data_IF_474468601246
#
_entry.id   IF_474468601246
#
_cell.length_a   1.000
_cell.length_b   1.000
_cell.length_c   1.000
_cell.angle_alpha   90.00
_cell.angle_beta   90.00
_cell.angle_gamma   90.00
#
_symmetry.space_group_name_H-M   'P 1'
#
loop_
_entity.id
_entity.type
_entity.pdbx_description
1 polymer ?
#
# COMPACT_ATOMS: atom_id res chain seq x y z
N UNK A 1 32.70 11.34 4.35
CA UNK A 1 32.44 9.76 3.81
C UNK A 1 31.96 9.16 4.72
N UNK A 2 31.65 8.99 5.93
CA UNK A 2 30.64 8.58 6.95
C UNK A 2 29.22 8.83 7.31
N UNK A 3 29.38 10.29 7.09
CA UNK A 3 28.29 10.73 6.86
C UNK A 3 27.35 9.78 5.66
N UNK A 4 28.31 10.43 4.32
CA UNK A 4 27.11 9.56 3.47
C UNK A 4 27.19 8.17 3.36
N UNK A 5 27.83 7.38 3.68
CA UNK A 5 27.95 5.84 4.26
C UNK A 5 26.32 5.33 5.03
N UNK A 6 26.10 6.55 6.26
CA UNK A 6 24.64 6.57 6.94
C UNK A 6 24.09 6.71 6.26
N UNK A 7 23.63 7.97 5.55
CA UNK A 7 22.87 8.14 4.79
C UNK A 7 22.23 6.73 3.41
N UNK A 8 23.84 6.57 2.83
CA UNK A 8 23.28 5.37 2.47
C UNK A 8 22.36 4.02 2.46
N UNK A 9 23.01 4.01 4.14
CA UNK A 9 22.79 3.03 4.80
C UNK A 9 20.92 3.12 4.87
N UNK A 10 20.62 3.95 5.30
CA UNK A 10 19.22 4.54 5.37
C UNK A 10 18.35 4.53 4.52
N UNK A 11 18.99 4.99 3.35
CA UNK A 11 18.13 4.75 1.82
C UNK A 11 17.95 3.00 1.48
N UNK A 12 19.05 2.64 1.85
CA UNK A 12 19.01 0.93 1.86
C UNK A 12 17.93 0.68 2.67
N UNK A 13 17.65 1.07 3.82
CA UNK A 13 16.83 0.39 4.31
C UNK A 13 15.25 0.76 4.34
N UNK A 14 15.31 2.33 4.03
CA UNK A 14 14.00 2.51 3.10
C UNK A 14 13.29 1.88 1.96
N UNK A 15 14.45 1.88 1.07
CA UNK A 15 14.13 0.69 -0.10
C UNK A 15 13.40 -0.17 0.27
N UNK A 16 14.32 -1.22 0.93
CA UNK A 16 13.69 -2.90 1.22
C UNK A 16 12.79 -2.89 2.03
N UNK A 17 12.08 -1.87 3.00
CA UNK A 17 11.03 -1.98 3.83
C UNK A 17 9.94 -1.59 2.61
N UNK A 18 9.70 -0.42 1.72
CA UNK A 18 8.61 -0.28 0.56
C UNK A 18 8.55 -1.46 -0.64
N UNK A 19 9.80 -1.95 -0.38
CA UNK A 19 10.08 -3.10 -1.90
C UNK A 19 9.07 -4.48 -0.97
N UNK A 20 9.43 -5.17 0.21
CA UNK A 20 8.75 -5.73 1.14
C UNK A 20 7.52 -5.85 1.51
N UNK A 21 7.18 -4.60 1.18
CA UNK A 21 5.63 -4.46 1.96
C UNK A 21 4.78 -4.19 0.60
N UNK A 22 5.11 -3.98 -0.54
CA UNK A 22 5.03 -4.23 -1.93
C UNK A 22 4.36 -5.66 -2.09
N UNK A 23 5.62 -6.35 -2.24
CA UNK A 23 5.57 -7.84 -1.99
C UNK A 23 4.82 -8.13 -1.09
N UNK A 24 4.65 -8.35 0.20
CA UNK A 24 4.01 -8.64 1.67
C UNK A 24 2.15 -8.52 0.46
N UNK A 25 2.48 -7.66 0.01
CA UNK A 25 0.85 -6.86 -0.55
C UNK A 25 0.57 -8.00 -1.73
N UNK A 26 1.14 -8.23 -2.55
CA UNK A 26 1.31 -8.88 -4.08
C UNK A 26 1.03 -10.43 -3.79
N UNK A 27 2.10 -10.73 -2.72
CA UNK A 27 1.55 -12.29 -2.40
C UNK A 27 0.72 -12.98 -1.55
N UNK A 28 -0.65 -11.71 -1.41
CA UNK A 28 -1.61 -11.89 -0.39
C UNK A 28 -2.66 -12.70 -1.55
N UNK A 29 -3.23 -14.05 -1.51
CA UNK A 29 -4.13 -14.54 -2.16
C UNK A 29 -5.59 -14.29 -2.21
N UNK A 30 -5.89 -13.61 -0.97
CA UNK A 30 -7.51 -13.39 -0.41
C UNK A 30 -7.72 -11.73 -0.69
N UNK A 31 -6.61 -10.54 -0.65
CA UNK A 31 -6.88 -9.63 -0.94
C UNK A 31 -7.54 -9.12 -2.34
N UNK A 32 -6.75 -9.59 -3.51
CA UNK A 32 -7.52 -9.72 -4.82
C UNK A 32 -8.98 -10.09 -4.91
N UNK A 33 -9.23 -11.36 -4.20
CA UNK A 33 -10.54 -12.13 -4.21
C UNK A 33 -11.52 -10.75 -3.38
N UNK A 34 -10.99 -9.91 -2.42
CA UNK A 34 -11.87 -9.16 -1.34
C UNK A 34 -11.94 -7.86 -2.45
N UNK A 35 -11.00 -7.78 -3.16
CA UNK A 35 -10.77 -6.46 -3.87
C UNK A 35 -12.22 -6.84 -5.00
N UNK A 36 -12.33 -8.14 -6.03
CA UNK A 36 -13.07 -8.33 -7.16
C UNK A 36 -14.14 -7.69 -6.88
N UNK A 37 -14.83 -8.64 -5.41
CA UNK A 37 -16.08 -8.99 -4.43
C UNK A 37 -16.53 -7.56 -4.49
N UNK A 38 -15.40 -6.54 -3.79
CA UNK A 38 -16.16 -5.22 -3.55
C UNK A 38 -16.13 -4.86 -4.85
N UNK A 39 -15.48 -4.31 -6.32
CA UNK A 39 -15.72 -4.29 -7.72
C UNK A 39 -17.15 -4.71 -7.56
N UNK A 40 -17.12 -5.61 -7.89
CA UNK A 40 -18.32 -6.37 -7.99
C UNK A 40 -20.27 -5.80 -7.64
N UNK A 41 -19.98 -5.46 -6.61
CA UNK A 41 -20.30 -4.52 -5.42
C UNK A 41 -20.76 -2.77 -6.16
N UNK A 42 -19.99 -2.57 -6.31
CA UNK A 42 -20.02 -1.12 -7.20
C UNK A 42 -20.77 -1.30 -8.04
N UNK A 43 -20.48 -2.93 -9.34
CA UNK A 43 -21.13 -3.02 -10.68
C UNK A 43 -22.76 -3.36 -10.34
N UNK A 44 -22.81 -4.11 -9.49
CA UNK A 44 -24.30 -3.93 -9.34
C UNK A 44 -24.98 -2.82 -8.71
N UNK A 45 -24.18 -2.30 -7.78
CA UNK A 45 -24.98 -0.76 -7.26
C UNK A 45 -25.30 -0.01 -8.67
N UNK A 46 -24.47 0.20 -9.73
CA UNK A 46 -24.29 1.03 -10.82
C UNK A 46 -25.65 -0.10 -11.85
N UNK A 47 -25.67 -1.27 -12.05
CA UNK A 47 -26.57 -1.89 -12.89
C UNK A 47 -27.96 -1.54 -12.13
N UNK A 48 -28.25 -1.33 -10.46
CA UNK A 48 -29.49 -0.92 -9.83
C UNK A 48 -30.19 0.50 -10.41
N UNK A 49 -28.56 1.20 -10.01
CA UNK A 49 -29.13 2.78 -10.80
C UNK A 49 -29.38 3.27 -12.24
N UNK A 50 -28.75 2.19 -12.85
CA UNK A 50 -28.84 2.19 -14.48
C UNK A 50 -30.28 1.46 -14.64
N UNK A 51 -31.13 0.79 -13.61
CA UNK A 51 -32.48 0.09 -14.01
C UNK A 51 -33.56 1.17 -13.77
N UNK A 52 -33.05 2.04 -12.37
CA UNK A 52 -34.14 2.61 -11.92
C UNK A 52 -34.40 4.31 -12.68
N UNK A 53 -33.07 4.70 -13.11
CA UNK A 53 -33.05 6.05 -13.55
C UNK A 53 -32.57 6.30 -15.03
N UNK A 54 -33.73 7.16 -15.63
CA UNK A 54 -33.77 7.22 -16.83
C UNK A 54 -32.55 7.78 -17.91
N UNK A 55 -31.81 8.67 -16.95
CA UNK A 55 -30.10 9.43 -17.41
C UNK A 55 -29.90 10.25 -17.03
N UNK A 56 -29.61 10.29 -15.67
CA UNK A 56 -28.90 11.62 -15.04
C UNK A 56 -28.38 11.05 -13.57
N UNK A 57 -28.49 9.91 -13.18
CA UNK A 57 -27.85 9.43 -11.60
C UNK A 57 -26.34 9.41 -11.98
N UNK A 58 -25.43 9.71 -11.32
CA UNK A 58 -23.71 9.73 -10.97
C UNK A 58 -23.86 8.13 -10.94
N UNK A 59 -23.19 7.05 -12.17
CA UNK A 59 -22.81 5.67 -11.70
C UNK A 59 -21.27 5.82 -10.91
N UNK A 60 -21.08 5.06 -10.23
CA UNK A 60 -19.71 5.16 -9.66
C UNK A 60 -18.94 4.80 -10.91
N UNK A 61 -17.75 5.22 -10.55
CA UNK A 61 -16.27 4.34 -11.26
C UNK A 61 -16.09 3.42 -11.11
N UNK A 62 -15.85 2.40 -11.86
CA UNK A 62 -15.29 1.21 -12.00
C UNK A 62 -13.56 0.97 -11.95
N UNK A 63 -13.69 1.84 -10.68
CA UNK A 63 -12.02 1.93 -10.09
C UNK A 63 -11.69 1.77 -8.17
N UNK A 64 -10.46 0.96 -8.05
CA UNK A 64 -9.99 1.06 -7.04
C UNK A 64 -10.53 1.58 -5.60
N UNK A 65 -10.65 3.50 -6.31
CA UNK A 65 -10.63 4.23 -5.83
C UNK A 65 -11.58 4.41 -5.18
N UNK A 66 -12.74 3.81 -5.90
CA UNK A 66 -14.21 3.78 -5.47
C UNK A 66 -14.46 3.35 -4.45
N UNK A 67 -14.05 2.00 -4.28
CA UNK A 67 -14.68 1.36 -2.86
C UNK A 67 -14.31 2.26 -1.64
N UNK A 68 -13.63 3.43 -1.72
CA UNK A 68 -13.99 4.34 -0.34
C UNK A 68 -15.48 5.15 -0.80
N UNK A 69 -15.92 5.40 -1.87
CA UNK A 69 -17.37 6.20 -2.23
C UNK A 69 -18.24 5.00 -1.91
N UNK A 70 -18.28 3.47 -1.74
CA UNK A 70 -19.15 3.14 -1.31
C UNK A 70 -19.92 2.92 0.15
N UNK A 71 -18.97 3.51 1.43
CA UNK A 71 -19.17 3.86 2.27
C UNK A 71 -19.94 4.95 2.53
N UNK A 72 -20.31 5.98 1.72
CA UNK A 72 -20.96 7.19 1.47
C UNK A 72 -22.62 6.89 0.90
N UNK A 73 -22.60 5.84 0.20
CA UNK A 73 -23.65 5.18 0.20
C UNK A 73 -24.84 4.22 0.75
N UNK A 74 -26.01 4.81 1.19
CA UNK A 74 -26.63 4.27 2.51
C UNK A 74 -27.98 3.43 1.81
N UNK A 75 -28.67 2.61 2.06
CA UNK A 75 -29.81 1.92 2.42
C UNK A 75 -30.81 3.20 2.22
N UNK A 76 -31.60 2.72 1.16
CA UNK A 76 -33.15 3.75 0.54
C UNK A 76 -34.18 3.66 1.53
N UNK A 77 -33.59 2.32 2.63
CA UNK A 77 -34.56 2.72 4.25
C UNK A 77 -34.17 3.48 5.22
N UNK A 78 -33.58 4.18 4.89
CA UNK A 78 -32.96 5.31 6.03
C UNK A 78 -32.27 4.43 6.88
N UNK A 79 -31.63 3.36 6.73
CA UNK A 79 -30.33 2.63 7.62
C UNK A 79 -29.69 2.95 7.48
N UNK A 80 -28.58 3.19 9.07
CA UNK A 80 -27.60 3.24 8.82
C UNK A 80 -26.00 2.43 8.23
N UNK A 81 -27.00 1.02 7.58
CA UNK A 81 -25.62 0.44 6.81
C UNK A 81 -25.52 1.56 5.51
N UNK A 82 -24.28 1.16 5.17
CA UNK A 82 -23.80 1.64 3.87
C UNK A 82 -23.48 0.62 2.65
N UNK A 83 -23.32 0.66 1.51
CA UNK A 83 -23.52 -0.29 0.53
C UNK A 83 -21.68 -0.70 1.04
N UNK A 84 -21.11 -0.17 1.35
CA UNK A 84 -19.50 -0.78 1.88
C UNK A 84 -20.47 -2.59 3.11
N UNK A 85 -20.67 -1.59 3.99
CA UNK A 85 -21.17 -2.74 5.32
C UNK A 85 -22.16 -3.72 4.81
N UNK A 86 -22.84 -3.56 3.65
CA UNK A 86 -23.80 -4.26 3.13
C UNK A 86 -22.89 -5.36 2.49
N UNK A 87 -21.88 -5.15 1.61
CA UNK A 87 -20.88 -6.13 1.19
C UNK A 87 -20.06 -6.71 1.75
N UNK A 88 -19.87 -5.97 3.06
CA UNK A 88 -18.89 -6.78 3.73
C UNK A 88 -19.27 -8.29 4.98
N UNK A 89 -20.82 -7.45 5.27
CA UNK A 89 -21.31 -8.95 5.98
C UNK A 89 -21.93 -9.63 4.98
N UNK A 90 -22.14 -9.59 3.57
CA UNK A 90 -22.10 -10.57 2.58
C UNK A 90 -20.79 -11.47 2.06
N UNK A 91 -19.76 -10.80 2.30
CA UNK A 91 -18.55 -11.49 1.97
C UNK A 91 -18.48 -12.48 3.61
N UNK A 92 -18.30 -11.78 4.89
CA UNK A 92 -18.48 -12.78 6.11
C UNK A 92 -19.66 -13.96 5.89
N UNK A 93 -20.33 -13.68 5.72
CA UNK A 93 -21.75 -14.56 5.58
C UNK A 93 -21.26 -15.79 4.76
N UNK A 94 -20.41 -15.67 3.52
CA UNK A 94 -20.14 -16.91 2.53
C UNK A 94 -19.06 -16.82 2.18
N UNK A 95 -17.86 -15.88 2.50
CA UNK A 95 -16.31 -16.51 2.49
C UNK A 95 -15.71 -15.40 3.49
N UNK A 96 -15.87 -16.05 5.08
CA UNK A 96 -15.43 -15.43 6.03
C UNK A 96 -13.85 -15.38 6.16
N UNK A 97 -13.07 -16.25 5.78
CA UNK A 97 -11.58 -16.46 5.48
C UNK A 97 -11.02 -15.44 4.38
N UNK A 98 -11.90 -14.76 3.95
CA UNK A 98 -11.43 -13.74 3.08
C UNK A 98 -11.55 -11.97 3.75
N UNK A 99 -12.18 -12.29 4.64
CA UNK A 99 -11.72 -10.79 5.58
C UNK A 99 -10.65 -10.87 6.43
N UNK A 100 -10.16 -12.19 6.89
CA UNK A 100 -9.15 -12.05 7.42
C UNK A 100 -7.69 -11.65 6.68
N UNK A 101 -7.57 -11.33 5.51
CA UNK A 101 -6.69 -10.74 4.10
C UNK A 101 -5.31 -9.75 5.55
N UNK A 102 -6.34 -8.80 5.79
CA UNK A 102 -5.74 -7.76 6.30
C UNK A 102 -4.59 -8.52 7.56
N UNK A 103 -5.15 -9.63 8.28
CA UNK A 103 -4.20 -10.24 9.65
C UNK A 103 -2.88 -10.79 8.78
N UNK A 104 -3.36 -11.13 7.66
CA UNK A 104 -2.26 -11.43 6.94
C UNK A 104 -0.66 -10.46 6.14
N UNK A 105 -1.31 -9.42 6.39
CA UNK A 105 -1.04 -8.26 5.35
C UNK A 105 -0.37 -7.58 6.88
N UNK A 106 0.99 -7.84 7.32
CA UNK A 106 1.79 -7.13 8.50
C UNK A 106 2.57 -5.92 7.97
N UNK A 107 2.89 -5.19 6.69
CA UNK A 107 3.17 -4.06 6.25
C UNK A 107 2.52 -3.22 6.10
N UNK A 108 1.40 -2.69 5.98
CA UNK A 108 0.35 -1.36 5.59
C UNK A 108 0.35 -0.31 6.89
N UNK A 109 0.17 -0.60 7.72
CA UNK A 109 0.88 0.17 8.67
C UNK A 109 1.98 0.61 9.25
N UNK A 110 2.88 0.17 8.77
CA UNK A 110 4.51 0.69 8.66
C UNK A 110 4.82 1.15 7.44
N UNK A 111 3.98 0.86 6.35
CA UNK A 111 4.69 2.23 5.00
C UNK A 111 3.94 3.04 4.71
N UNK A 112 2.56 3.18 5.70
CA UNK A 112 1.47 4.48 5.33
C UNK A 112 2.19 5.67 6.13
N UNK A 113 2.98 4.93 6.94
CA UNK A 113 3.49 6.30 8.29
C UNK A 113 5.08 6.50 8.03
N UNK A 114 5.74 5.56 7.46
CA UNK A 114 7.74 5.90 7.16
C UNK A 114 8.03 5.89 6.10
N UNK A 115 7.40 5.43 5.11
CA UNK A 115 8.04 5.72 3.61
C UNK A 115 7.72 6.77 2.31
N UNK A 116 8.56 7.17 2.23
CA UNK A 116 8.29 8.39 1.37
C UNK A 116 8.79 7.99 0.02
N UNK A 117 8.65 7.82 -1.13
CA UNK A 117 9.38 7.55 -2.18
C UNK A 117 10.00 9.00 -3.33
N UNK A 118 9.75 10.12 -2.43
CA UNK A 118 10.00 11.49 -2.66
C UNK A 118 11.23 11.66 -2.15
N UNK A 119 11.86 11.52 -1.22
CA UNK A 119 12.72 11.44 0.16
C UNK A 119 14.03 10.40 -0.67
N UNK A 120 13.52 9.23 -0.73
CA UNK A 120 14.00 8.55 -1.50
C UNK A 120 15.34 8.31 -2.40
N UNK A 121 14.50 9.32 -3.46
CA UNK A 121 14.48 9.51 -4.78
C UNK A 121 15.85 11.03 -4.71
N UNK A 122 15.30 11.71 -3.57
CA UNK A 122 15.96 13.22 -3.29
C UNK A 122 16.88 12.81 -2.27
N UNK A 123 17.73 11.19 -1.94
CA UNK A 123 18.52 10.73 -1.30
C UNK A 123 19.55 10.41 -2.26
N UNK A 124 19.31 9.74 -2.84
CA UNK A 124 19.69 9.39 -4.20
C UNK A 124 20.33 9.95 -4.89
N UNK A 125 19.54 11.40 -5.36
CA UNK A 125 20.65 11.89 -6.18
C UNK A 125 20.92 13.43 -5.44
N UNK A 126 20.85 13.21 -4.39
CA UNK A 126 21.70 13.97 -3.67
C UNK A 126 23.28 13.62 -3.20
N UNK A 127 23.16 12.04 -3.09
CA UNK A 127 24.46 11.21 -3.05
C UNK A 127 25.27 10.80 -4.17
N UNK A 128 24.44 11.19 -5.68
CA UNK A 128 24.97 10.93 -6.15
C UNK A 128 26.28 12.49 -6.96
N UNK A 129 24.97 13.70 -6.89
CA UNK A 129 25.65 14.40 -7.17
C UNK A 129 26.94 14.96 -6.07
N UNK A 130 26.59 14.57 -4.66
CA UNK A 130 27.52 14.77 -4.07
C UNK A 130 28.87 13.98 -4.05
N UNK A 131 28.67 13.07 -4.70
CA UNK A 131 29.69 11.68 -5.12
C UNK A 131 30.81 12.76 -6.16
N UNK A 132 29.79 12.81 -7.74
CA UNK A 132 30.48 13.66 -8.55
C UNK A 132 31.43 14.94 -8.35
N UNK A 133 31.16 16.00 -7.29
CA UNK A 133 31.23 17.12 -6.82
C UNK A 133 32.82 16.77 -6.04
N UNK A 134 32.54 15.74 -5.36
CA UNK A 134 33.82 15.36 -3.99
C UNK A 134 35.34 14.49 -5.27
N UNK A 135 34.66 13.59 -6.51
CA UNK A 135 35.50 12.91 -7.54
C UNK A 135 36.47 14.49 -7.99
N UNK A 136 35.26 15.27 -8.64
CA UNK A 136 35.90 16.49 -9.31
C UNK A 136 37.08 17.35 -8.37
N UNK A 137 36.47 17.62 -7.38
CA UNK A 137 37.11 18.40 -6.48
C UNK A 137 38.74 17.59 -6.25
N UNK A 138 39.04 16.10 -6.05
CA UNK A 138 40.04 15.09 -5.78
C UNK A 138 40.60 15.40 -6.84
N UNK A 139 40.25 15.17 -8.24
CA UNK A 139 40.83 15.27 -9.55
C UNK A 139 42.03 16.45 -9.82
N UNK A 140 40.83 17.73 -9.37
CA UNK A 140 41.13 19.11 -9.16
C UNK A 140 42.41 19.21 -8.57
N UNK A 141 42.56 18.77 -7.08
CA UNK A 141 43.24 18.68 -6.58
C UNK A 141 44.49 17.62 -6.66
N UNK A 142 44.33 16.98 -7.02
CA UNK A 142 45.82 16.01 -7.49
C UNK A 142 46.44 17.28 -8.84
N UNK A 143 45.26 17.09 -10.19
CA UNK A 143 45.99 18.20 -10.81
C UNK A 143 46.88 19.44 -10.51
N UNK A 144 46.09 20.11 -9.61
CA UNK A 144 47.05 21.06 -9.10
C UNK A 144 48.31 20.91 -8.61
N UNK A 145 48.24 19.83 -7.53
CA UNK A 145 49.43 19.29 -7.03
C UNK A 145 50.55 18.74 -7.69
N UNK A 146 50.25 18.25 -9.13
CA UNK A 146 50.91 17.97 -9.74
C UNK A 146 51.92 18.95 -10.76
N UNK A 147 50.62 20.29 -10.91
CA UNK A 147 51.32 21.34 -11.69
C UNK A 147 52.01 22.45 -10.78
N UNK A 148 51.93 21.93 -9.18
CA UNK A 148 53.37 22.38 -8.55
C UNK A 148 54.09 21.71 -7.51
N UNK A 149 54.41 20.37 -8.01
CA UNK A 149 55.09 19.15 -7.79
C UNK A 149 56.94 19.87 -7.98
N UNK A 150 56.48 20.85 -9.23
CA UNK A 150 58.27 21.71 -9.56
C UNK A 150 58.48 22.48 -8.47
N UNK A 151 57.91 23.05 -7.90
CA UNK A 151 58.74 24.05 -6.83
C UNK A 151 58.43 23.64 -5.07
N UNK A 152 57.89 22.44 -4.19
CA UNK A 152 58.26 22.23 -3.18
C UNK A 152 58.19 21.10 -2.24
N UNK A 153 59.25 20.79 -1.35
CA UNK A 153 59.18 19.60 -0.48
C UNK A 153 58.51 20.24 0.69
N UNK A 154 57.19 19.91 0.92
CA UNK A 154 56.55 20.05 1.75
C UNK A 154 55.75 18.86 1.99
N UNK A 155 55.44 18.01 3.01
CA UNK A 155 55.05 16.27 2.04
C UNK A 155 54.10 16.47 3.54
N UNK A 156 52.83 16.92 2.94
CA UNK A 156 51.33 16.57 3.29
C UNK A 156 50.94 15.14 2.86
N UNK A 157 51.14 14.64 4.42
CA UNK A 157 50.49 13.61 3.90
C UNK A 157 48.95 13.45 3.69
N UNK A 158 48.65 13.62 2.22
CA UNK A 158 47.56 13.29 1.98
C UNK A 158 47.25 11.74 1.69
N UNK A 159 46.48 10.94 2.54
CA UNK A 159 46.59 9.70 2.07
C UNK A 159 45.67 9.27 0.95
N UNK A 160 45.98 10.01 -0.25
CA UNK A 160 45.33 9.74 -1.28
C UNK A 160 44.64 8.62 -1.74
N UNK A 161 45.30 7.78 -1.80
CA UNK A 161 45.16 6.16 -1.75
C UNK A 161 44.00 5.60 -1.14
N UNK A 162 43.99 6.39 0.22
CA UNK A 162 42.83 5.85 1.18
C UNK A 162 41.62 6.26 0.48
N UNK A 163 41.90 7.59 0.35
CA UNK A 163 40.51 8.37 -0.36
C UNK A 163 40.04 8.01 -1.28
N UNK A 164 40.91 7.91 -2.16
CA UNK A 164 40.22 7.32 -3.57
C UNK A 164 39.33 5.69 -3.56
N UNK A 165 40.01 4.85 -2.57
CA UNK A 165 39.62 3.46 -1.95
C UNK A 165 38.07 3.91 -1.51
N UNK A 166 38.12 5.37 -0.64
CA UNK A 166 36.48 5.59 -0.08
C UNK A 166 35.63 5.57 -1.05
N UNK A 167 36.08 6.41 -2.03
CA UNK A 167 35.58 7.12 -3.43
C UNK A 167 35.15 5.74 -4.19
N UNK A 168 35.77 5.19 -4.24
CA UNK A 168 35.37 3.83 -5.06
C UNK A 168 34.40 2.95 -4.51
N UNK A 169 34.26 2.77 -3.09
CA UNK A 169 33.33 2.18 -2.60
C UNK A 169 31.94 2.57 -2.18
N UNK A 170 32.04 4.27 -2.07
CA UNK A 170 30.66 5.05 -2.10
C UNK A 170 30.66 4.75 -3.15
N UNK A 171 31.07 4.79 -4.25
CA UNK A 171 30.27 4.46 -5.60
C UNK A 171 29.57 3.42 -6.24
N UNK A 172 30.39 2.01 -5.69
CA UNK A 172 29.73 0.91 -5.68
C UNK A 172 28.43 0.96 -4.75
N UNK A 173 28.86 1.61 -3.38
CA UNK A 173 27.07 1.32 -3.16
C UNK A 173 26.28 2.55 -3.63
N UNK A 174 26.68 4.09 -3.94
CA UNK A 174 25.61 4.42 -4.69
C UNK A 174 25.00 3.84 -6.18
N UNK A 175 25.68 2.89 -6.97
CA UNK A 175 25.64 2.06 -8.12
C UNK A 175 24.43 1.16 -7.83
N UNK A 176 24.61 0.63 -6.12
CA UNK A 176 24.02 -0.40 -5.67
C UNK A 176 22.89 0.34 -5.44
N UNK A 177 22.50 1.51 -4.68
CA UNK A 177 21.20 2.00 -4.32
C UNK A 177 20.47 2.39 -5.45
N UNK A 178 21.46 2.67 -6.68
CA UNK A 178 20.24 3.17 -7.76
C UNK A 178 19.68 1.96 -8.64
N UNK A 179 20.10 0.62 -8.97
CA UNK A 179 19.79 -0.65 -9.13
C UNK A 179 18.73 -1.04 -8.38
N UNK A 180 18.59 -0.78 -6.73
CA UNK A 180 17.70 -1.08 -5.69
C UNK A 180 16.30 -0.17 -6.06
N UNK A 181 16.69 0.95 -6.56
CA UNK A 181 15.70 2.29 -6.52
C UNK A 181 15.04 1.78 -7.63
N UNK A 182 15.38 1.38 -9.02
CA UNK A 182 14.98 1.27 -10.04
C UNK A 182 14.05 -0.19 -10.39
N UNK A 183 14.39 -0.99 -9.13
CA UNK A 183 13.67 -2.53 -8.90
C UNK A 183 12.52 -2.41 -8.09
N UNK A 184 12.50 -1.42 -7.22
CA UNK A 184 11.56 -1.16 -6.36
C UNK A 184 11.03 -0.06 -7.30
N UNK A 185 10.94 0.97 -8.40
CA UNK A 185 9.84 1.69 -9.33
C UNK A 185 9.47 0.28 -10.14
N UNK A 186 9.86 -0.74 -10.71
CA UNK A 186 9.37 -1.78 -11.00
C UNK A 186 8.11 -2.41 -10.44
N UNK A 187 8.35 -2.60 -9.15
CA UNK A 187 7.74 -3.26 -7.99
C UNK A 187 6.53 -2.57 -8.16
N UNK A 188 6.77 -1.14 -7.98
CA UNK A 188 5.50 -0.24 -7.80
C UNK A 188 4.42 -0.17 -8.61
N UNK A 189 5.01 -0.65 -10.28
CA UNK A 189 4.63 -0.40 -11.56
C UNK A 189 3.43 -1.55 -11.56
N UNK A 190 4.32 -2.81 -11.21
CA UNK A 190 3.91 -3.95 -11.12
C UNK A 190 2.27 -3.91 -9.97
N UNK A 191 2.87 -2.98 -9.05
CA UNK A 191 1.19 -3.24 -7.91
C UNK A 191 0.61 -2.33 -8.78
N UNK A 192 0.46 -1.62 -9.10
CA UNK A 192 -0.52 -0.58 -9.55
C UNK A 192 -1.41 -1.22 -11.08
N UNK A 193 -0.80 -2.09 -11.66
CA UNK A 193 -1.66 -3.09 -12.53
C UNK A 193 -2.15 -3.88 -11.51
N UNK A 194 -1.13 -4.67 -10.90
CA UNK A 194 -2.53 -5.43 -9.70
C UNK A 194 -3.73 -4.83 -8.91
N UNK A 195 -3.17 -3.79 -8.85
CA UNK A 195 -4.56 -3.33 -8.07
C UNK A 195 -5.84 -2.73 -9.20
N UNK A 196 -5.28 -2.35 -10.18
CA UNK A 196 -6.40 -2.14 -11.21
C UNK A 196 -6.34 -0.77 -11.04
N UNK A 197 -4.85 0.38 -10.41
CA UNK A 197 -5.39 1.40 -10.48
C UNK A 197 -4.38 1.65 -12.09
N UNK A 198 -3.53 1.12 -12.79
CA UNK A 198 -2.96 1.63 -13.96
C UNK A 198 -3.84 1.09 -15.35
N UNK A 199 -5.12 2.39 -15.44
CA UNK A 199 -5.84 2.25 -16.42
C UNK A 199 -5.01 2.85 -17.36
N UNK A 200 -4.05 2.83 -18.21
CA UNK A 200 -3.50 3.19 -19.51
C UNK A 200 -4.61 4.51 -20.16
N UNK A 201 -5.58 4.69 -19.46
CA UNK A 201 -7.04 5.49 -20.27
C UNK A 201 -6.60 7.07 -19.35
N UNK A 202 -5.98 7.63 -18.30
CA UNK A 202 -6.09 9.01 -17.96
C UNK A 202 -5.58 9.81 -19.23
N UNK A 203 -5.13 9.57 -20.29
CA UNK A 203 -4.60 10.39 -21.63
C UNK A 203 -5.48 10.75 -22.49
N UNK A 204 -7.22 9.88 -21.85
CA UNK A 204 -8.59 10.95 -23.10
C UNK A 204 -9.42 12.19 -22.18
N UNK A 205 -8.98 13.28 -23.11
CA UNK A 205 -9.46 14.81 -22.35
C UNK A 205 -8.70 15.59 -22.06
N UNK A 206 -7.84 16.42 -22.05
CA UNK A 206 -8.07 17.05 -23.59
C UNK A 206 -6.96 17.43 -24.47
N UNK A 207 -6.93 16.50 -26.03
CA UNK A 207 -5.96 17.22 -27.04
C UNK A 207 -6.97 18.47 -28.06
N UNK A 208 -6.73 19.29 -27.44
CA UNK A 208 -6.77 20.11 -28.60
C UNK A 208 -5.82 19.95 -29.69
N UNK A 209 -5.41 20.05 -30.71
CA UNK A 209 -4.32 19.55 -31.72
C UNK A 209 -3.79 21.03 -31.52
N UNK A 210 -3.10 20.93 -30.82
CA UNK A 210 -1.69 22.33 -31.41
C UNK A 210 -0.88 21.54 -31.55
N UNK A 211 -0.23 21.41 -32.60
CA UNK A 211 1.16 20.52 -33.08
C UNK A 211 2.69 21.20 -32.11
N UNK A 212 3.52 20.85 -32.07
CA UNK A 212 5.06 20.56 -31.92
C UNK A 212 5.24 21.01 -30.45
N UNK A 213 5.59 19.56 -29.88
CA UNK A 213 7.49 19.77 -29.67
C UNK A 213 7.77 17.94 -28.83
N UNK A 214 8.18 16.68 -29.47
CA UNK A 214 8.96 16.11 -29.11
C UNK A 214 8.24 15.22 -28.10
N UNK A 215 7.12 15.31 -27.74
CA UNK A 215 6.92 14.22 -26.75
C UNK A 215 6.96 12.48 -26.84
N UNK A 216 8.76 12.40 -27.12
CA UNK A 216 9.00 10.75 -26.61
C UNK A 216 8.30 9.99 -25.23
N UNK A 217 7.65 10.35 -24.86
CA UNK A 217 6.55 9.99 -23.05
C UNK A 217 6.45 8.58 -23.75
N UNK A 218 7.49 7.50 -23.39
CA UNK A 218 7.22 6.45 -23.41
C UNK A 218 5.91 5.85 -22.69
N UNK A 219 5.05 4.83 -22.72
CA UNK A 219 4.61 4.10 -22.05
C UNK A 219 5.22 3.24 -20.95
N UNK A 220 4.72 3.35 -19.47
CA UNK A 220 5.13 2.40 -18.37
C UNK A 220 5.40 0.57 -18.77
N UNK A 221 4.85 0.59 -19.70
CA UNK A 221 5.44 -1.14 -20.36
C UNK A 221 6.62 -0.65 -20.64
N UNK A 222 7.26 0.54 -21.90
CA UNK A 222 8.14 0.87 -22.33
C UNK A 222 9.04 1.07 -20.97
N UNK A 223 8.88 1.76 -20.04
CA UNK A 223 9.95 1.95 -18.94
C UNK A 223 10.11 0.43 -18.23
N UNK A 224 9.16 -0.58 -17.83
CA UNK A 224 9.83 -1.92 -17.12
C UNK A 224 10.64 -2.27 -18.15
N UNK A 225 10.40 -2.67 -19.29
CA UNK A 225 10.93 -3.06 -20.16
C UNK A 225 12.64 -2.30 -20.54
N UNK A 226 13.00 -0.80 -20.40
CA UNK A 226 14.12 -0.54 -20.20
C UNK A 226 15.03 -0.97 -18.47
N UNK A 227 13.92 -0.54 -17.40
CA UNK A 227 14.83 -1.23 -16.53
C UNK A 227 14.83 -2.54 -16.01
N UNK A 228 14.16 -3.32 -17.26
CA UNK A 228 14.69 -5.08 -16.96
C UNK A 228 15.69 -4.94 -17.53
N UNK A 229 15.90 -4.43 -18.75
CA UNK A 229 17.58 -4.63 -19.38
C UNK A 229 18.59 -4.21 -18.58
N UNK A 230 18.14 -3.06 -17.73
CA UNK A 230 19.41 -2.28 -16.79
C UNK A 230 19.71 -3.52 -15.84
N UNK A 231 19.01 -4.28 -14.69
CA UNK A 231 18.67 -4.83 -13.95
C UNK A 231 19.73 -6.15 -14.45
N UNK A 232 19.34 -6.56 -16.24
CA UNK A 232 19.80 -7.79 -16.36
C UNK A 232 21.63 -7.41 -16.91
N UNK A 233 21.85 -6.50 -17.60
CA UNK A 233 23.11 -5.59 -17.28
C UNK A 233 23.95 -5.41 -15.94
N UNK A 234 23.25 -4.78 -15.26
CA UNK A 234 23.85 -4.84 -13.87
C UNK A 234 24.10 -6.00 -13.31
N UNK A 235 23.71 -7.14 -13.11
CA UNK A 235 23.41 -8.52 -12.67
C UNK A 235 25.00 -9.15 -13.37
N UNK A 236 24.82 -8.83 -15.07
CA UNK A 236 26.06 -9.46 -15.71
C UNK A 236 27.47 -8.67 -15.63
N UNK A 237 27.40 -7.70 -14.20
CA UNK A 237 28.95 -7.08 -14.45
C UNK A 237 29.03 -5.72 -15.40
N UNK A 238 28.45 -5.25 -16.02
CA UNK A 238 28.49 -4.32 -17.39
C UNK A 238 28.51 -2.72 -16.54
N UNK A 239 29.31 -2.87 -15.14
CA UNK A 239 28.77 -1.51 -14.56
C UNK A 239 28.83 -0.55 -15.13
N UNK A 240 30.02 -0.32 -16.19
CA UNK A 240 29.61 0.84 -16.74
C UNK A 240 28.70 1.91 -17.20
N UNK A 241 28.24 0.69 -18.50
CA UNK A 241 27.06 0.99 -19.26
C UNK A 241 25.58 0.95 -18.46
N UNK A 242 25.64 0.00 -17.73
CA UNK A 242 24.66 0.36 -16.64
C UNK A 242 24.15 1.72 -16.05
N UNK A 243 25.46 2.29 -15.56
CA UNK A 243 25.42 3.76 -14.46
C UNK A 243 24.73 4.93 -15.40
N UNK A 244 25.14 4.63 -17.20
CA UNK A 244 24.54 5.68 -17.85
C UNK A 244 22.97 6.06 -18.01
N UNK A 245 22.54 4.84 -18.12
CA UNK A 245 21.63 4.13 -18.54
C UNK A 245 20.66 4.35 -16.78
N UNK A 246 21.12 3.98 -16.25
CA UNK A 246 20.52 4.55 -14.56
C UNK A 246 20.50 5.79 -14.33
N UNK A 247 21.48 7.00 -14.38
CA UNK A 247 20.85 7.84 -14.31
C UNK A 247 20.15 8.76 -15.42
N UNK A 248 20.10 8.43 -16.87
CA UNK A 248 18.46 8.58 -17.94
C UNK A 248 17.61 8.20 -16.97
N UNK A 249 17.42 7.17 -16.89
CA UNK A 249 15.93 6.44 -16.11
C UNK A 249 15.82 7.24 -14.95
N UNK A 250 16.22 7.35 -13.63
CA UNK A 250 16.29 8.51 -12.38
C UNK A 250 16.01 9.73 -12.96
N UNK A 251 16.42 10.37 -13.92
CA UNK A 251 16.25 11.83 -14.56
C UNK A 251 14.60 11.93 -15.10
N UNK A 252 14.44 11.26 -15.76
CA UNK A 252 13.02 11.06 -16.20
C UNK A 252 12.25 10.64 -15.35
N UNK A 253 12.24 10.09 -14.46
CA UNK A 253 11.26 9.18 -13.30
C UNK A 253 9.98 10.88 -12.94
N UNK A 254 8.84 10.47 -13.11
CA UNK A 254 7.64 11.53 -12.60
C UNK A 254 7.49 10.87 -11.34
N UNK A 255 8.46 11.05 -10.16
CA UNK A 255 8.24 10.80 -8.77
C UNK A 255 6.79 10.78 -7.87
N UNK A 256 6.20 12.30 -8.52
CA UNK A 256 4.97 12.31 -8.25
C UNK A 256 3.68 11.42 -8.71
N UNK A 257 3.84 10.35 -9.65
CA UNK A 257 2.71 9.29 -10.18
C UNK A 257 2.92 8.27 -8.96
N UNK A 258 3.90 7.92 -8.91
CA UNK A 258 4.03 7.00 -8.26
C UNK A 258 3.74 6.87 -6.46
N UNK A 259 3.68 8.06 -5.90
CA UNK A 259 3.19 8.89 -4.81
C UNK A 259 2.01 8.38 -4.64
N UNK A 260 1.16 8.47 -5.81
CA UNK A 260 -0.58 8.60 -5.72
C UNK A 260 -0.48 6.91 -5.76
N UNK A 261 0.35 5.94 -6.58
CA UNK A 261 0.16 4.58 -6.51
C UNK A 261 0.15 4.10 -5.20
N UNK A 262 1.37 4.56 -4.30
CA UNK A 262 1.64 4.43 -3.01
C UNK A 262 0.05 5.39 -2.23
N UNK A 263 -0.45 5.86 -2.43
CA UNK A 263 -1.34 6.07 -2.12
C UNK A 263 -2.25 4.78 -1.83
N UNK A 264 -2.76 3.92 -2.34
CA UNK A 264 -3.35 2.52 -2.73
C UNK A 264 -3.01 1.71 -0.93
N UNK A 265 -2.03 2.18 -0.16
CA UNK A 265 -1.72 1.76 1.18
C UNK A 265 -2.44 2.02 1.81
N UNK A 266 -3.19 3.47 1.87
CA UNK A 266 -3.40 4.19 2.45
C UNK A 266 -5.30 3.89 2.66
N UNK A 267 -6.11 3.46 1.48
CA UNK A 267 -6.97 3.13 1.19
C UNK A 267 -6.90 1.23 1.67
N UNK A 268 -5.96 1.10 1.22
CA UNK A 268 -6.04 -0.57 1.56
C UNK A 268 -5.77 -0.58 3.82
N UNK A 269 -5.57 0.17 4.28
CA UNK A 269 -5.16 0.66 5.68
C UNK A 269 -6.42 1.01 5.91
N UNK A 270 -7.25 1.95 5.66
CA UNK A 270 -8.67 2.54 5.33
C UNK A 270 -9.61 1.17 5.58
N UNK A 271 -9.69 0.09 4.74
CA UNK A 271 -10.38 -0.68 4.34
C UNK A 271 -10.03 -1.71 5.68
N UNK A 272 -8.93 -2.12 5.85
CA UNK A 272 -8.71 -2.92 7.27
C UNK A 272 -9.47 -2.19 8.45
N UNK A 273 -9.67 -1.29 8.75
CA UNK A 273 -10.24 -0.11 9.62
C UNK A 273 -11.84 -0.85 9.73
N UNK A 274 -12.42 -0.60 8.25
CA UNK A 274 -14.07 -1.26 8.13
C UNK A 274 -14.08 -2.28 8.34
N UNK A 275 -12.94 -3.17 7.70
CA UNK A 275 -13.23 -4.55 7.85
C UNK A 275 -13.95 -5.16 9.23
N UNK A 276 -12.20 -4.49 10.22
CA UNK A 276 -12.62 -4.42 11.71
C UNK A 276 -13.74 -4.10 12.36
N UNK A 277 -14.55 -3.07 12.25
CA UNK A 277 -15.67 -2.49 12.66
C UNK A 277 -16.45 -3.38 12.15
N UNK A 278 -17.26 -3.87 11.09
CA UNK A 278 -17.65 -5.05 10.50
C UNK A 278 -17.94 -5.94 10.98
N UNK A 279 -16.87 -6.83 11.75
CA UNK A 279 -16.22 -8.13 12.09
C UNK A 279 -16.97 -7.73 13.63
N UNK A 280 -16.54 -6.50 14.25
CA UNK A 280 -16.93 -6.03 16.08
C UNK A 280 -18.88 -5.60 16.16
N UNK A 281 -19.01 -5.25 14.98
CA UNK A 281 -20.22 -5.14 14.86
C UNK A 281 -21.57 -6.07 14.74
N UNK A 282 -20.27 -7.42 14.58
CA UNK A 282 -21.59 -8.37 14.23
C UNK A 282 -21.15 -9.49 15.29
N UNK A 283 -19.97 -9.27 15.80
CA UNK A 283 -19.69 -9.85 17.56
C UNK A 283 -20.72 -9.27 18.46
N UNK A 284 -21.37 -7.43 18.09
CA UNK A 284 -22.16 -7.15 19.29
C UNK A 284 -23.99 -7.75 18.81
N UNK A 285 -23.63 -7.94 17.76
CA UNK A 285 -24.83 -8.30 16.83
C UNK A 285 -25.38 -9.89 17.58
N UNK A 286 -24.06 -10.68 17.37
CA UNK A 286 -24.04 -11.95 17.97
C UNK A 286 -24.73 -12.36 19.24
N UNK A 287 -24.00 -11.01 19.85
CA UNK A 287 -24.52 -11.23 21.58
C UNK A 287 -25.98 -10.61 21.80
N UNK A 288 -26.45 -9.69 21.51
CA UNK A 288 -27.52 -9.58 21.42
C UNK A 288 -28.25 -10.26 20.86
N UNK A 289 -28.29 -11.38 19.97
CA UNK A 289 -29.24 -12.18 19.03
C UNK A 289 -28.72 -13.72 20.23
N UNK A 290 -27.77 -13.67 20.83
CA UNK A 290 -27.21 -14.88 22.15
C UNK A 290 -28.31 -14.46 23.06
N UNK A 291 -27.86 -13.28 23.99
CA UNK A 291 -29.08 -12.66 24.67
C UNK A 291 -30.52 -12.84 24.41
N UNK A 292 -30.66 -12.11 23.35
CA UNK A 292 -31.99 -12.70 23.33
C UNK A 292 -32.57 -13.93 23.52
N UNK A 293 -31.82 -14.90 22.75
CA UNK A 293 -31.99 -16.25 22.53
C UNK A 293 -32.33 -17.40 24.11
N UNK A 294 -30.81 -16.59 24.82
CA UNK A 294 -30.91 -16.94 26.15
C UNK A 294 -31.98 -16.03 27.32
N UNK A 295 -32.85 -15.13 26.83
CA UNK A 295 -34.11 -14.26 27.48
C UNK A 295 -35.29 -15.03 27.19
N UNK A 296 -35.62 -15.63 25.95
CA UNK A 296 -36.59 -16.32 25.45
C UNK A 296 -36.40 -17.68 25.97
N UNK A 297 -35.35 -18.49 26.45
CA UNK A 297 -35.25 -19.86 26.97
C UNK A 297 -35.71 -19.27 28.58
N UNK A 298 -35.51 -18.44 29.00
CA UNK A 298 -35.58 -18.08 30.55
C UNK A 298 -37.49 -17.97 30.96
N UNK A 299 -37.93 -16.92 29.56
CA UNK A 299 -39.68 -17.11 29.57
C UNK A 299 -40.20 -18.72 29.51
N UNK A 300 -39.49 -19.12 29.03
CA UNK A 300 -39.92 -20.63 28.28
C UNK A 300 -39.75 -21.52 29.91
N UNK A 301 -38.86 -21.02 30.55
CA UNK A 301 -38.56 -21.93 31.81
C UNK A 301 -39.16 -21.56 33.04
N UNK A 302 -39.48 -20.18 32.83
CA UNK A 302 -40.34 -19.99 33.70
C UNK A 302 -41.98 -19.77 33.91
N UNK A 303 -42.69 -20.53 32.66
CA UNK A 303 -44.02 -20.55 32.74
C UNK A 303 -44.39 -21.94 33.31
N UNK A 304 -43.45 -22.91 33.41
CA UNK A 304 -43.64 -24.30 33.87
C UNK A 304 -43.13 -24.10 35.73
N UNK A 305 -42.44 -23.56 36.27
CA UNK A 305 -42.20 -23.34 37.57
C UNK A 305 -43.08 -22.83 38.30
N UNK A 306 -43.93 -21.72 37.66
CA UNK A 306 -44.85 -20.79 38.59
C UNK A 306 -46.24 -21.82 38.47
N UNK A 307 -46.54 -22.80 37.66
CA UNK A 307 -47.49 -23.78 37.22
C UNK A 307 -46.97 -25.08 38.52
N UNK A 308 -46.27 -25.26 38.55
CA UNK A 308 -46.11 -26.19 39.85
C UNK A 308 -45.63 -25.87 40.84
N UNK A 309 -45.15 -24.34 41.11
CA UNK A 309 -45.79 -24.02 42.66
C UNK A 309 -47.09 -23.38 43.07
N UNK A 310 -47.73 -23.48 42.03
CA UNK A 310 -49.13 -22.70 42.21
C UNK A 310 -50.04 -24.30 42.57
N UNK A 311 -49.49 -25.24 42.17
CA UNK A 311 -50.33 -26.69 42.28
C UNK A 311 -49.69 -27.23 43.76
N UNK A 312 -48.20 -27.10 44.28
CA UNK A 312 -48.34 -27.28 45.75
C UNK A 312 -48.84 -25.91 46.80
N UNK A 313 -48.83 -25.00 46.25
CA UNK A 313 -49.68 -24.30 47.55
C UNK A 313 -50.93 -24.95 48.12
N UNK A 314 -51.65 -25.13 46.63
CA UNK A 314 -53.15 -26.01 46.84
C UNK A 314 -53.21 -26.76 47.63
N UNK A 315 -52.03 -28.22 47.54
CA UNK A 315 -52.37 -29.27 48.02
C UNK A 315 -51.33 -29.03 49.76
N UNK A 316 -51.21 -28.31 50.45
CA UNK A 316 -50.56 -27.49 51.62
C UNK A 316 -51.94 -26.88 52.54
N UNK A 317 -53.11 -26.62 51.75
CA UNK A 317 -53.89 -25.84 52.21
C UNK A 317 -55.20 -26.80 53.05
N UNK A 318 -55.05 -27.95 52.09
CA UNK A 318 -56.44 -29.06 52.60
C UNK A 318 -56.29 -30.13 54.02
N UNK A 319 -55.17 -29.83 54.62
CA UNK A 319 -54.94 -31.13 55.70
C UNK A 319 -54.80 -30.38 57.31
N UNK A 320 -55.50 -29.21 57.64
CA UNK A 320 -55.61 -28.46 59.18
C UNK A 320 -57.17 -28.06 59.09
N UNK A 321 -57.65 -28.78 59.26
CA UNK A 321 -59.18 -28.63 59.49
C UNK A 321 -59.91 -29.95 60.19
N UNK A 322 -59.56 -30.54 61.06
CA UNK A 322 -60.23 -31.71 61.24
C UNK A 322 -59.77 -32.03 62.81
N UNK A 323 -59.87 -31.24 63.80
CA UNK A 323 -60.08 -31.59 65.25
C UNK A 323 -60.50 -30.73 66.37
N UNK A 324 -61.47 -30.97 66.77
CA UNK A 324 -62.03 -29.88 67.92
C UNK A 324 -63.35 -29.05 67.26
#
# INVERSE_FOLDING_TARGET
>A
MNTMLRECEQLKNSILELANGILNISENKNLPILLNILMDGIGAYNSMISRQSSSSDSLLEMSFWSIELMDTIYATNGGSTTLLDYTLEKIQDQFPSILNTFDEINYLEKISTKCNINEIYRGIVRINFGLDRRVKSLEEGINKHIKSVNGSKTQNKYNGEEVLLKIDHLREVSDFLKNEFISLIKEILFFSKYLGIDDGYNKVVDITPEADADSTKGTYDDLISEIETVCEMFQNGQIHKTREIMDKIISNLEIEEFEEILGAFNLLNWLKGRVSICLGQNLENNIERISAICSNKRQESNSDLEKEEEKLLNHQETRYYDED
#
